data_IF_980322037056
#
_entry.id   IF_980322037056
#
_cell.length_a   1.000
_cell.length_b   1.000
_cell.length_c   1.000
_cell.angle_alpha   90.00
_cell.angle_beta   90.00
_cell.angle_gamma   90.00
#
_symmetry.space_group_name_H-M   'P 1'
#
loop_
_entity.id
_entity.type
_entity.pdbx_description
1 polymer ?
#
# COMPACT_ATOMS: atom_id res chain seq x y z
N UNK A 1 12.57 22.06 0.35
CA UNK A 1 11.81 22.92 1.11
C UNK A 1 10.69 23.50 -0.07
N UNK A 2 10.27 23.21 -1.50
CA UNK A 2 9.69 23.73 -2.14
C UNK A 2 8.25 23.02 -2.34
N UNK A 3 8.38 22.00 -1.71
CA UNK A 3 7.11 20.21 -1.92
C UNK A 3 6.43 21.25 -0.70
N UNK A 4 6.11 21.22 0.66
CA UNK A 4 5.25 21.65 1.89
C UNK A 4 4.77 23.02 1.09
N UNK A 5 5.23 23.92 0.83
CA UNK A 5 4.31 25.30 0.06
C UNK A 5 3.99 25.03 -1.00
N UNK A 6 4.06 23.95 -2.17
CA UNK A 6 3.53 23.47 -3.44
C UNK A 6 2.03 22.90 -2.93
N UNK A 7 2.33 21.93 -1.57
CA UNK A 7 1.35 20.90 -1.61
C UNK A 7 0.03 22.15 -0.61
N UNK A 8 0.81 23.20 0.27
CA UNK A 8 -0.09 24.14 0.53
C UNK A 8 -0.92 25.19 0.03
N UNK A 9 -0.44 25.61 -0.95
CA UNK A 9 -0.72 26.09 -2.08
C UNK A 9 -1.85 25.33 -3.06
N UNK A 10 -1.77 24.28 -3.23
CA UNK A 10 -2.67 23.03 -4.02
C UNK A 10 -3.84 23.07 -2.87
N UNK A 11 -3.64 22.26 -1.87
CA UNK A 11 -4.53 22.66 -0.84
C UNK A 11 -5.44 23.75 -0.75
N UNK A 12 -4.62 24.90 -0.45
CA UNK A 12 -5.43 26.47 -0.38
C UNK A 12 -6.46 26.72 -1.68
N UNK A 13 -6.23 26.38 -2.36
CA UNK A 13 -6.50 26.66 -4.32
C UNK A 13 -7.57 25.75 -4.33
N UNK A 14 -7.57 24.43 -3.55
CA UNK A 14 -8.70 23.58 -3.79
C UNK A 14 -9.60 23.93 -3.12
N UNK A 15 -9.70 23.91 -1.65
CA UNK A 15 -10.55 24.98 -0.70
C UNK A 15 -10.97 26.00 -1.08
N UNK A 16 -10.25 27.20 -1.60
CA UNK A 16 -11.21 28.20 -2.11
C UNK A 16 -11.85 28.09 -3.41
N UNK A 17 -11.69 27.43 -4.17
CA UNK A 17 -12.64 26.67 -5.18
C UNK A 17 -13.78 26.28 -4.93
N UNK A 18 -13.68 25.09 -3.93
CA UNK A 18 -14.67 23.87 -4.07
C UNK A 18 -15.29 24.39 -2.29
N UNK A 19 -14.73 24.73 -1.55
CA UNK A 19 -15.59 25.37 -0.34
C UNK A 19 -14.88 24.05 0.83
N UNK A 20 -15.82 24.35 1.85
CA UNK A 20 -16.06 23.16 3.27
C UNK A 20 -16.73 21.88 2.06
N UNK A 21 -17.48 21.84 1.72
CA UNK A 21 -18.42 21.09 0.89
C UNK A 21 -17.44 19.69 0.26
N UNK A 22 -15.91 20.01 0.00
CA UNK A 22 -15.05 19.14 -0.44
C UNK A 22 -14.54 17.88 0.77
N UNK A 23 -14.73 18.44 2.32
CA UNK A 23 -14.36 17.55 2.94
C UNK A 23 -15.22 16.09 3.23
N UNK A 24 -16.79 16.02 2.74
CA UNK A 24 -17.04 15.15 3.09
C UNK A 24 -16.76 13.77 2.06
N UNK A 25 -16.89 14.25 0.75
CA UNK A 25 -16.44 13.33 -0.22
C UNK A 25 -14.98 12.68 0.03
N UNK A 26 -14.32 13.83 0.17
CA UNK A 26 -12.60 13.51 0.60
C UNK A 26 -12.39 12.83 2.22
N UNK A 27 -13.53 12.80 3.28
CA UNK A 27 -13.49 11.93 4.23
C UNK A 27 -14.16 10.77 3.58
N UNK A 28 -15.18 9.83 2.82
CA UNK A 28 -15.56 9.06 2.30
C UNK A 28 -14.75 8.56 1.82
N UNK A 29 -13.34 8.99 0.88
CA UNK A 29 -12.92 8.64 0.14
C UNK A 29 -11.36 8.10 0.97
N UNK A 30 -11.21 8.74 2.22
CA UNK A 30 -9.57 8.20 3.27
C UNK A 30 -10.50 7.35 3.79
N UNK A 31 -11.58 7.12 4.62
CA UNK A 31 -12.54 5.75 5.02
C UNK A 31 -12.06 4.53 4.02
N UNK A 32 -13.04 5.12 2.85
CA UNK A 32 -12.81 4.21 1.90
C UNK A 32 -11.43 3.24 1.58
N UNK A 33 -10.37 3.84 1.25
CA UNK A 33 -9.10 3.31 1.23
C UNK A 33 -8.69 2.98 2.54
N UNK A 34 -8.45 3.65 3.91
CA UNK A 34 -8.28 2.76 4.96
C UNK A 34 -8.77 1.75 5.28
N UNK A 35 -10.06 1.67 4.86
CA UNK A 35 -10.76 -0.06 5.28
C UNK A 35 -10.53 -1.01 4.09
N UNK A 36 -10.07 -0.52 2.90
CA UNK A 36 -9.88 -1.69 2.01
C UNK A 36 -8.21 -2.05 2.00
N UNK A 37 -7.27 -0.70 2.83
CA UNK A 37 -5.82 -1.54 3.71
C UNK A 37 -5.84 -2.63 4.58
N UNK A 38 -7.32 -1.88 5.80
CA UNK A 38 -7.19 -3.07 6.76
C UNK A 38 -7.43 -4.40 6.04
N UNK A 39 -8.49 -4.19 5.48
CA UNK A 39 -9.33 -5.68 5.02
C UNK A 39 -7.74 -6.81 4.37
N UNK A 40 -7.23 -5.81 3.21
CA UNK A 40 -5.65 -6.39 2.65
C UNK A 40 -5.01 -6.59 3.75
N UNK A 41 -4.61 -5.73 4.91
CA UNK A 41 -3.61 -6.26 5.82
C UNK A 41 -3.99 -7.44 7.27
N UNK A 42 -4.98 -7.29 7.74
CA UNK A 42 -5.59 -7.98 8.45
C UNK A 42 -6.74 -9.25 8.11
N UNK A 43 -7.40 -8.89 6.63
CA UNK A 43 -8.07 -10.28 6.10
C UNK A 43 -7.08 -11.14 5.23
N UNK A 44 -6.93 -10.34 3.88
CA UNK A 44 -6.21 -11.17 2.99
C UNK A 44 -4.92 -11.86 3.46
N UNK A 45 -4.00 -11.01 3.46
CA UNK A 45 -2.77 -11.36 4.32
C UNK A 45 -2.38 -12.50 5.32
N UNK A 46 -3.63 -12.42 6.12
CA UNK A 46 -3.74 -13.18 7.09
C UNK A 46 -4.12 -15.01 6.82
N UNK A 47 -4.83 -14.39 6.01
CA UNK A 47 -5.80 -15.64 5.27
C UNK A 47 -4.96 -16.70 4.35
N UNK A 48 -4.61 -15.80 3.60
CA UNK A 48 -3.12 -16.55 2.68
C UNK A 48 -2.00 -16.90 4.19
N UNK A 49 -1.76 -16.26 4.69
CA UNK A 49 -0.23 -17.05 5.35
C UNK A 49 -0.90 -18.17 6.83
N UNK A 50 -1.88 -18.37 6.76
CA UNK A 50 -2.33 -19.23 7.99
C UNK A 50 -2.70 -20.01 6.41
N UNK A 51 -3.02 -20.53 5.55
CA UNK A 51 -3.41 -21.26 4.58
C UNK A 51 -1.90 -22.24 4.17
N UNK A 52 -1.42 -21.19 3.85
CA UNK A 52 -0.23 -21.64 3.14
C UNK A 52 0.99 -22.24 4.34
N UNK A 53 1.53 -21.65 5.27
CA UNK A 53 2.19 -21.59 6.07
C UNK A 53 1.17 -22.83 7.67
N UNK A 54 0.76 -22.64 7.55
CA UNK A 54 -0.72 -22.71 8.94
C UNK A 54 0.33 -22.34 10.36
N UNK A 55 0.91 -20.96 10.01
CA UNK A 55 1.51 -19.85 10.94
C UNK A 55 0.32 -19.34 11.42
N UNK A 56 0.36 -18.94 12.77
CA UNK A 56 -0.26 -18.15 13.62
C UNK A 56 -0.55 -16.73 12.95
N UNK A 57 -1.36 -15.76 12.51
CA UNK A 57 -1.60 -14.51 12.04
C UNK A 57 -1.37 -13.94 13.06
N UNK A 58 -2.35 -14.13 14.11
CA UNK A 58 -1.92 -12.96 15.46
C UNK A 58 -0.39 -12.48 15.67
N UNK A 59 0.41 -13.63 15.97
CA UNK A 59 2.03 -13.94 16.45
C UNK A 59 2.46 -13.06 15.27
N UNK A 60 2.31 -13.70 14.03
CA UNK A 60 2.78 -13.27 13.20
C UNK A 60 3.35 -11.23 13.12
N UNK A 61 1.41 -10.94 13.23
CA UNK A 61 1.53 -9.61 13.19
C UNK A 61 2.25 -8.89 14.17
N UNK A 62 1.86 -10.05 15.21
CA UNK A 62 2.65 -8.96 16.79
C UNK A 62 4.20 -8.73 16.70
N UNK A 63 5.06 -9.82 15.58
CA UNK A 63 6.74 -9.69 15.28
C UNK A 63 6.75 -9.19 14.71
N UNK A 64 5.73 -8.91 13.62
CA UNK A 64 6.10 -7.93 12.39
C UNK A 64 5.94 -5.98 12.51
N UNK A 65 5.31 -6.17 13.45
CA UNK A 65 4.53 -5.13 14.02
C UNK A 65 5.52 -3.65 14.05
N UNK A 66 6.46 -4.10 14.75
CA UNK A 66 7.56 -3.13 15.08
C UNK A 66 8.20 -2.14 13.72
N UNK A 67 8.65 -3.33 11.86
CA UNK A 67 8.57 -3.21 11.33
C UNK A 67 7.38 -1.99 10.65
N UNK A 68 6.33 -2.30 10.22
CA UNK A 68 5.35 -1.69 10.37
C UNK A 68 5.34 -0.29 10.45
N UNK A 69 5.38 -0.51 11.84
CA UNK A 69 5.16 1.21 12.26
C UNK A 69 6.70 2.05 11.93
N UNK A 70 8.14 1.43 11.79
CA UNK A 70 8.41 2.00 10.82
C UNK A 70 8.23 2.16 9.60
N UNK A 71 7.59 1.62 8.64
CA UNK A 71 7.46 2.09 7.22
C UNK A 71 6.08 3.05 7.23
N UNK A 72 5.26 3.19 8.21
CA UNK A 72 4.19 4.11 8.55
C UNK A 72 4.81 5.42 8.69
N UNK A 73 5.60 5.48 9.69
CA UNK A 73 6.42 6.53 10.19
C UNK A 73 7.15 7.44 8.89
N UNK A 74 8.23 6.18 7.86
CA UNK A 74 8.80 6.72 7.29
C UNK A 74 8.47 7.03 5.63
N UNK A 75 7.19 6.23 5.79
CA UNK A 75 6.45 6.44 4.52
C UNK A 75 7.19 5.54 3.45
N UNK A 76 8.64 4.83 3.12
CA UNK A 76 9.02 4.32 2.14
C UNK A 76 9.44 2.97 1.99
N UNK A 77 9.02 1.94 1.30
CA UNK A 77 9.77 0.72 1.36
C UNK A 77 11.15 0.67 1.53
N UNK A 78 11.86 1.30 0.71
CA UNK A 78 13.05 1.15 0.66
C UNK A 78 14.05 0.94 2.10
N UNK A 79 13.57 1.81 2.72
CA UNK A 79 14.18 2.64 4.08
C UNK A 79 13.74 0.82 4.95
N UNK A 80 13.20 0.57 5.12
CA UNK A 80 12.24 -0.49 6.08
C UNK A 80 12.74 -2.22 5.27
N UNK A 81 13.97 -2.02 4.39
CA UNK A 81 14.01 -3.44 3.64
C UNK A 81 14.93 -4.01 5.00
N UNK A 82 16.28 -3.25 5.53
CA UNK A 82 16.98 -3.92 6.32
C UNK A 82 16.17 -4.58 7.63
N UNK A 83 15.41 -3.84 8.17
CA UNK A 83 14.68 -4.46 9.33
C UNK A 83 13.68 -5.00 9.48
N UNK A 84 13.10 -5.51 7.62
CA UNK A 84 12.01 -6.67 7.42
C UNK A 84 13.08 -7.71 7.30
N UNK A 85 14.08 -7.83 6.83
CA UNK A 85 14.78 -9.31 6.46
C UNK A 85 15.36 -9.47 8.36
N UNK A 86 15.84 -8.37 8.97
CA UNK A 86 16.32 -8.85 10.67
C UNK A 86 14.98 -9.56 11.21
N UNK A 87 14.27 -8.50 11.06
CA UNK A 87 13.30 -9.37 12.04
C UNK A 87 12.61 -10.59 10.72
N UNK A 88 12.44 -10.58 9.73
CA UNK A 88 12.06 -11.84 9.16
C UNK A 88 13.24 -12.94 10.08
N UNK A 89 14.02 -12.79 9.64
CA UNK A 89 15.07 -13.87 9.79
C UNK A 89 15.42 -14.02 11.77
N UNK A 90 14.78 -13.48 12.00
CA UNK A 90 15.46 -13.60 13.39
C UNK A 90 14.17 -14.21 15.03
N UNK A 91 12.98 -13.39 14.49
CA UNK A 91 11.57 -13.38 15.15
C UNK A 91 10.98 -14.32 14.30
N UNK A 92 10.93 -14.50 12.54
CA UNK A 92 9.58 -14.88 12.24
C UNK A 92 10.40 -16.31 11.88
N UNK A 93 11.80 -16.40 11.63
CA UNK A 93 12.02 -17.86 11.36
C UNK A 93 12.72 -18.00 10.28
N UNK A 94 12.42 -16.70 8.84
CA UNK A 94 13.22 -17.62 7.50
C UNK A 94 14.49 -17.35 7.13
N UNK A 95 14.76 -18.22 6.58
CA UNK A 95 16.47 -17.82 5.50
C UNK A 95 16.88 -17.03 4.99
N UNK A 96 17.67 -16.18 5.86
CA UNK A 96 18.49 -15.05 5.43
C UNK A 96 18.65 -14.78 3.94
N UNK A 97 19.05 -15.86 3.56
CA UNK A 97 18.95 -16.06 1.96
C UNK A 97 18.17 -15.66 1.40
N UNK A 98 16.57 -16.16 1.40
CA UNK A 98 15.50 -15.99 0.94
C UNK A 98 15.16 -14.49 1.07
N UNK A 99 15.04 -14.35 2.47
CA UNK A 99 14.71 -13.14 3.04
C UNK A 99 15.53 -11.36 1.98
N UNK A 100 16.60 -11.83 2.04
CA UNK A 100 17.76 -10.75 0.91
C UNK A 100 16.85 -10.81 -0.02
N UNK A 101 16.84 -11.67 -0.81
CA UNK A 101 16.39 -11.47 -2.45
C UNK A 101 14.78 -10.98 -2.31
N UNK A 102 13.61 -11.89 -1.50
CA UNK A 102 12.44 -11.46 -2.03
C UNK A 102 12.05 -10.01 -1.47
N UNK A 103 12.64 -10.04 -0.51
CA UNK A 103 12.13 -8.15 0.55
C UNK A 103 12.70 -6.87 -0.62
N UNK A 104 13.82 -6.87 -1.27
CA UNK A 104 13.71 -5.69 -2.56
C UNK A 104 13.15 -6.17 -3.21
N UNK A 105 12.92 -7.13 -3.76
CA UNK A 105 12.22 -7.26 -4.77
C UNK A 105 10.56 -7.31 -4.49
N UNK A 106 9.65 -7.59 -3.73
CA UNK A 106 8.63 -7.48 -3.27
C UNK A 106 8.53 -5.37 -3.35
N UNK A 107 9.30 -5.02 -2.45
CA UNK A 107 9.29 -3.53 -2.13
C UNK A 107 9.04 -2.78 -3.58
N UNK A 108 9.59 -3.61 -4.67
CA UNK A 108 9.65 -2.77 -6.16
C UNK A 108 8.17 -3.52 -6.81
N UNK A 109 7.74 -4.91 -6.53
CA UNK A 109 6.73 -5.47 -7.60
C UNK A 109 5.34 -5.40 -6.70
N UNK A 110 5.93 -5.52 -5.12
CA UNK A 110 4.68 -5.80 -4.25
C UNK A 110 4.13 -4.66 -4.28
N UNK A 111 3.12 -3.64 -4.80
CA UNK A 111 2.44 -2.85 -4.30
C UNK A 111 0.84 -2.60 -4.72
N UNK A 112 0.49 -3.51 -3.73
CA UNK A 112 -0.86 -4.03 -3.27
C UNK A 112 -1.41 -2.72 -2.82
N UNK A 113 -1.13 -2.30 -1.70
CA UNK A 113 -1.66 -1.05 -1.16
C UNK A 113 -1.69 0.52 -2.31
N UNK A 114 -0.87 0.23 -2.99
CA UNK A 114 -0.95 1.34 -4.19
C UNK A 114 -2.02 0.98 -5.08
N UNK A 115 -2.21 -0.30 -5.77
CA UNK A 115 -3.38 -0.79 -6.48
C UNK A 115 -4.78 -0.52 -5.71
N UNK A 116 -4.66 -0.57 -4.86
CA UNK A 116 -6.50 -0.51 -4.04
C UNK A 116 -6.44 1.38 -3.54
N UNK A 117 -5.69 1.96 -3.36
CA UNK A 117 -5.86 3.24 -3.33
C UNK A 117 -6.06 3.40 -5.30
N UNK A 118 -5.69 3.17 -6.07
CA UNK A 118 -5.85 3.72 -7.10
C UNK A 118 -7.41 3.90 -7.69
N UNK A 119 -7.63 2.71 -7.42
CA UNK A 119 -9.04 1.85 -7.81
C UNK A 119 -10.06 2.56 -6.84
N UNK A 120 -9.88 2.85 -5.90
CA UNK A 120 -10.78 3.61 -4.98
C UNK A 120 -10.78 5.04 -5.28
N UNK A 121 -9.61 5.73 -6.15
CA UNK A 121 -9.41 7.21 -6.54
C UNK A 121 -10.06 7.44 -7.71
N UNK A 122 -10.31 6.37 -8.57
CA UNK A 122 -10.91 6.22 -9.46
C UNK A 122 -12.53 6.59 -9.69
N UNK A 123 -12.74 5.62 -8.83
CA UNK A 123 -14.49 5.61 -8.23
C UNK A 123 -14.83 7.16 -7.46
N UNK A 124 -13.88 7.41 -6.82
CA UNK A 124 -14.14 8.89 -6.29
C UNK A 124 -14.31 10.18 -7.39
N UNK A 125 -13.20 10.20 -7.92
CA UNK A 125 -12.80 10.96 -8.88
C UNK A 125 -14.44 10.95 -9.96
N UNK A 126 -13.96 9.77 -10.37
CA UNK A 126 -15.56 9.64 -11.33
C UNK A 126 -16.92 10.13 -11.19
N UNK A 127 -16.80 9.74 -8.98
CA UNK A 127 -18.38 10.23 -8.31
C UNK A 127 -18.64 11.95 -8.48
N UNK A 128 -16.97 12.22 -8.41
CA UNK A 128 -16.62 13.88 -8.32
C UNK A 128 -17.27 14.75 -9.15
N UNK A 129 -16.49 14.45 -10.58
CA UNK A 129 -17.18 14.71 -11.71
C UNK A 129 -18.23 13.97 -12.72
N UNK A 130 -18.88 13.26 -12.28
CA UNK A 130 -20.40 13.08 -12.79
C UNK A 130 -19.88 12.22 -13.92
N UNK A 131 -18.69 11.40 -13.74
CA UNK A 131 -18.43 10.32 -14.79
C UNK A 131 -19.25 9.16 -14.61
N UNK A 132 -19.74 8.51 -15.59
CA UNK A 132 -20.51 6.99 -15.52
C UNK A 132 -19.41 6.03 -15.93
N UNK A 133 -18.68 5.27 -15.39
CA UNK A 133 -17.86 4.50 -15.57
C UNK A 133 -18.50 2.88 -16.33
N UNK A 134 -18.11 2.48 -17.13
CA UNK A 134 -18.58 1.40 -17.65
C UNK A 134 -17.93 0.11 -17.28
N UNK A 135 -18.49 -1.07 -17.38
CA UNK A 135 -17.68 -2.25 -16.63
C UNK A 135 -16.74 -2.29 -16.92
N UNK A 136 -16.37 -2.24 -18.42
CA UNK A 136 -14.92 -2.44 -19.13
C UNK A 136 -14.28 -1.32 -18.56
N UNK A 137 -14.76 -0.20 -18.20
CA UNK A 137 -13.59 0.81 -17.35
C UNK A 137 -12.88 0.37 -16.20
N UNK A 138 -13.94 -0.59 -15.59
CA UNK A 138 -13.35 -1.25 -13.79
C UNK A 138 -12.31 -2.21 -14.38
N UNK A 139 -12.10 -3.25 -15.37
CA UNK A 139 -11.65 -3.80 -16.13
C UNK A 139 -10.07 -3.16 -16.43
N UNK A 140 -10.03 -2.11 -17.28
CA UNK A 140 -9.07 -1.33 -17.52
C UNK A 140 -8.65 -1.09 -16.30
N UNK A 141 -9.11 -0.41 -15.44
CA UNK A 141 -8.29 -0.03 -14.34
C UNK A 141 -7.75 -0.84 -13.58
N UNK A 142 -8.09 -1.65 -13.48
CA UNK A 142 -8.24 -3.28 -12.38
C UNK A 142 -6.49 -3.34 -13.29
N UNK A 143 -6.51 -3.62 -14.57
CA UNK A 143 -5.24 -4.27 -15.31
C UNK A 143 -3.90 -2.92 -15.60
N UNK A 144 -4.78 -1.39 -15.65
CA UNK A 144 -3.62 -0.48 -15.17
C UNK A 144 -2.74 -0.12 -14.15
N UNK A 145 -3.87 -0.30 -13.22
CA UNK A 145 -3.65 0.00 -11.58
C UNK A 145 -2.31 -0.95 -11.44
N UNK A 146 -2.76 -2.33 -11.55
CA UNK A 146 -2.09 -3.29 -11.47
C UNK A 146 -0.47 -3.39 -12.45
N UNK A 147 -0.83 -3.26 -13.62
CA UNK A 147 0.45 -2.41 -14.11
C UNK A 147 1.25 -1.86 -13.73
N UNK A 148 0.52 -0.18 -13.07
CA UNK A 148 1.40 0.79 -12.80
C UNK A 148 2.21 0.55 -11.20
N UNK A 149 1.84 -0.10 -11.05
CA UNK A 149 2.36 -0.54 -9.40
C UNK A 149 3.59 -1.29 -8.88
N UNK A 150 3.54 -2.24 -10.56
CA UNK A 150 4.58 -2.92 -10.85
C UNK A 150 5.92 -1.98 -10.92
N UNK A 151 6.64 -1.93 -10.23
CA UNK A 151 8.21 -1.44 -10.82
C UNK A 151 8.18 -0.38 -10.87
N UNK A 152 6.95 0.13 -9.68
CA UNK A 152 6.99 1.41 -8.88
C UNK A 152 8.37 1.71 -7.60
N UNK A 153 8.84 2.50 -8.33
CA UNK A 153 9.72 3.04 -6.28
C UNK A 153 9.05 2.78 -5.30
N UNK A 154 9.44 1.80 -4.27
CA UNK A 154 9.33 2.42 -3.37
C UNK A 154 9.91 3.57 -2.41
N UNK A 155 8.99 4.87 -2.86
CA UNK A 155 9.63 6.55 -2.16
C UNK A 155 8.52 7.18 -1.63
N UNK A 156 8.09 7.61 -1.18
CA UNK A 156 6.99 8.63 -0.90
C UNK A 156 6.45 9.67 -2.06
N UNK A 157 5.10 9.08 -1.93
CA UNK A 157 4.00 9.60 -3.05
C UNK A 157 4.33 9.21 -4.28
N UNK A 158 5.20 8.25 -4.72
CA UNK A 158 5.06 7.96 -6.11
C UNK A 158 3.90 7.56 -6.73
N UNK A 159 2.83 7.20 -5.64
CA UNK A 159 1.45 6.30 -5.58
C UNK A 159 0.80 7.34 -6.89
N UNK A 160 1.12 8.73 -6.41
CA UNK A 160 -0.53 9.69 -7.18
C UNK A 160 0.33 10.04 -8.51
N UNK A 161 1.96 9.89 -9.03
CA UNK A 161 2.23 9.89 -10.19
C UNK A 161 1.68 8.61 -11.68
N UNK A 162 1.55 7.51 -10.78
CA UNK A 162 1.54 6.60 -11.20
C UNK A 162 -0.07 6.52 -11.88
N UNK A 163 -0.68 7.29 -10.38
CA UNK A 163 -2.37 7.19 -10.52
C UNK A 163 -2.37 8.40 -11.73
N UNK A 164 -1.71 8.93 -12.25
CA UNK A 164 -1.87 9.98 -13.68
C UNK A 164 -2.25 8.40 -14.50
N UNK A 165 -1.53 8.10 -14.80
CA UNK A 165 -1.49 6.88 -15.94
C UNK A 165 -2.66 5.83 -15.82
N UNK A 166 -3.42 6.08 -14.75
CA UNK A 166 -4.80 5.16 -14.51
C UNK A 166 -5.65 6.12 -14.53
N UNK A 167 -5.63 7.17 -14.41
CA UNK A 167 -6.95 8.26 -15.03
C UNK A 167 -7.24 8.12 -16.28
N UNK A 168 -5.86 8.80 -17.07
CA UNK A 168 -5.53 8.83 -18.29
C UNK A 168 -6.56 7.23 -19.31
N UNK A 169 -6.33 5.95 -18.64
CA UNK A 169 -6.99 4.78 -19.11
C UNK A 169 -7.87 4.60 -19.14
N UNK A 170 -8.74 5.60 -18.49
CA UNK A 170 -10.44 5.83 -18.27
C UNK A 170 -10.97 7.11 -18.40
N UNK A 171 -10.51 7.89 -19.12
CA UNK A 171 -10.46 9.57 -19.53
C UNK A 171 -10.78 10.32 -18.29
N UNK A 172 -10.50 10.10 -17.03
CA UNK A 172 -10.72 10.78 -16.05
C UNK A 172 -9.96 12.27 -15.98
N UNK A 173 -10.26 13.18 -15.35
CA UNK A 173 -9.17 14.40 -15.51
C UNK A 173 -8.68 14.38 -14.34
N UNK A 174 -7.08 14.43 -14.97
CA UNK A 174 -5.51 14.53 -13.96
C UNK A 174 -6.04 15.51 -12.82
N UNK A 175 -6.65 16.20 -13.21
CA UNK A 175 -7.05 17.33 -11.77
C UNK A 175 -7.66 17.38 -10.45
N UNK A 176 -8.37 15.68 -10.73
CA UNK A 176 -8.74 15.04 -9.58
C UNK A 176 -7.87 15.08 -8.81
N UNK A 177 -6.50 14.87 -9.17
CA UNK A 177 -5.41 14.24 -8.08
C UNK A 177 -5.40 15.31 -7.10
N UNK A 178 -5.23 16.56 -7.88
CA UNK A 178 -4.90 17.81 -6.71
C UNK A 178 -6.19 17.80 -5.54
N UNK A 179 -7.28 16.82 -5.58
CA UNK A 179 -8.09 16.91 -4.65
C UNK A 179 -7.55 16.04 -3.22
N UNK A 180 -7.16 15.24 -4.03
CA UNK A 180 -6.32 13.73 -3.35
C UNK A 180 -5.07 13.96 -2.55
N UNK A 181 -4.16 14.98 -3.08
CA UNK A 181 -2.96 15.19 -3.00
C UNK A 181 -2.85 15.80 -1.46
N UNK A 182 -4.11 16.57 -1.06
CA UNK A 182 -4.09 17.27 0.50
C UNK A 182 -4.27 16.21 1.48
N UNK A 183 -5.04 15.15 1.27
CA UNK A 183 -4.62 13.69 2.31
C UNK A 183 -4.10 12.65 2.06
N UNK A 184 -3.34 12.58 1.10
CA UNK A 184 -2.44 11.65 0.74
C UNK A 184 -1.66 11.17 1.90
N UNK A 185 -0.69 12.12 2.41
CA UNK A 185 0.17 11.36 3.32
C UNK A 185 0.14 10.57 4.09
N UNK A 186 -1.23 11.10 4.85
CA UNK A 186 -1.50 9.68 5.94
C UNK A 186 -1.61 8.24 5.26
N UNK A 187 -2.10 8.03 4.54
CA UNK A 187 -2.73 7.33 3.13
C UNK A 187 -1.29 6.55 2.34
N UNK A 188 -0.55 7.32 1.92
CA UNK A 188 0.68 6.53 1.79
C UNK A 188 1.48 5.88 2.81
N UNK A 189 1.45 6.27 4.19
CA UNK A 189 1.93 6.19 5.21
C UNK A 189 1.41 4.65 5.41
N UNK A 190 0.09 4.67 5.73
CA UNK A 190 -0.67 3.27 5.66
C UNK A 190 -0.84 2.19 4.55
N UNK A 191 -0.71 2.76 3.27
CA UNK A 191 -0.27 2.15 2.33
C UNK A 191 1.22 1.49 1.79
N UNK A 192 2.29 2.14 2.66
CA UNK A 192 3.47 1.89 2.73
C UNK A 192 3.38 0.63 3.67
N UNK A 193 3.25 0.89 5.23
CA UNK A 193 3.01 -0.50 6.12
C UNK A 193 2.17 -1.77 5.59
N UNK A 194 0.95 -1.52 4.64
CA UNK A 194 0.79 -2.41 4.37
C UNK A 194 0.91 -3.35 3.03
N UNK A 195 2.33 -2.95 2.17
CA UNK A 195 2.73 -3.22 1.07
C UNK A 195 3.97 -4.13 1.92
N UNK A 196 4.84 -3.39 2.62
CA UNK A 196 5.62 -4.04 3.51
C UNK A 196 5.75 -5.49 4.47
N UNK A 197 4.20 -5.47 4.88
CA UNK A 197 3.14 -6.41 5.10
C UNK A 197 3.09 -7.54 4.11
N UNK A 198 2.84 -7.31 3.24
CA UNK A 198 2.93 -8.15 2.24
C UNK A 198 3.94 -9.03 1.57
N UNK A 199 4.73 -8.22 1.60
CA UNK A 199 6.14 -8.75 1.36
C UNK A 199 6.73 -9.84 2.03
N UNK A 200 6.59 -9.29 3.37
CA UNK A 200 6.96 -10.37 4.72
C UNK A 200 5.85 -11.76 4.47
N UNK A 201 4.89 -11.43 4.26
CA UNK A 201 3.76 -12.45 4.26
C UNK A 201 4.44 -13.38 2.70
N UNK A 202 4.56 -12.71 2.13
CA UNK A 202 4.73 -13.35 0.33
C UNK A 202 6.57 -14.32 0.89
N UNK A 203 7.37 -13.91 1.37
CA UNK A 203 8.79 -14.18 1.74
C UNK A 203 8.60 -15.34 2.50
N UNK A 204 7.50 -15.33 4.17
CA UNK A 204 7.14 -16.52 4.42
C UNK A 204 6.44 -17.42 4.26
N UNK A 205 5.79 -17.55 3.11
CA UNK A 205 4.93 -18.19 2.27
C UNK A 205 6.35 -19.15 1.54
N UNK A 206 6.94 -18.34 0.65
CA UNK A 206 8.10 -18.95 0.04
C UNK A 206 9.29 -19.54 0.37
N UNK A 207 9.87 -19.62 1.52
CA UNK A 207 10.60 -19.95 2.97
C UNK A 207 9.91 -21.35 3.33
N UNK A 208 8.54 -21.25 3.56
CA UNK A 208 8.16 -22.23 4.32
C UNK A 208 7.57 -23.53 2.86
N UNK A 209 7.60 -23.12 1.61
CA UNK A 209 7.61 -24.00 0.52
C UNK A 209 9.00 -24.25 0.26
N UNK A 210 9.99 -23.80 0.17
CA UNK A 210 10.87 -24.27 0.41
C UNK A 210 12.12 -24.79 1.97
N UNK A 211 11.45 -25.24 2.44
CA UNK A 211 11.75 -25.59 3.69
C UNK A 211 12.72 -25.03 4.19
N UNK A 212 12.65 -23.68 4.17
CA UNK A 212 13.88 -22.87 4.88
C UNK A 212 13.30 -21.69 5.75
N UNK A 213 12.13 -22.25 6.79
CA UNK A 213 11.23 -21.57 7.68
C UNK A 213 11.58 -22.40 8.77
N UNK A 214 12.60 -21.97 9.92
CA UNK A 214 12.98 -22.45 11.16
C UNK A 214 11.39 -22.03 12.14
N UNK A 215 10.73 -23.16 12.38
CA UNK A 215 9.36 -22.91 12.91
C UNK A 215 9.31 -23.10 14.75
N UNK A 216 10.45 -23.36 15.02
CA UNK A 216 10.96 -23.15 16.57
C UNK A 216 11.32 -21.39 16.78
N UNK A 217 11.76 -20.64 16.31
CA UNK A 217 11.94 -19.53 16.20
C UNK A 217 10.93 -18.74 16.48
N UNK A 218 10.29 -19.14 15.42
CA UNK A 218 8.52 -18.78 15.51
C UNK A 218 7.70 -19.15 16.92
N UNK A 219 8.20 -19.95 17.12
CA UNK A 219 7.20 -20.41 17.99
C UNK A 219 7.69 -19.69 19.65
N UNK A 220 8.90 -19.22 19.48
CA UNK A 220 9.80 -18.84 20.88
C UNK A 220 9.32 -17.52 21.19
N UNK A 221 8.41 -17.09 22.34
CA UNK A 221 8.27 -15.48 23.15
C UNK A 221 8.99 -15.06 23.11
N UNK A 222 8.90 -13.76 22.69
CA UNK A 222 9.61 -12.59 23.22
C UNK A 222 8.14 -11.66 23.51
#
# INVERSE_FOLDING_TARGET
CALPICVFCLISRTFANIGFSAFIPLAKYMIGVLLALAIQCFGVYQILLKIFTGLNPIKFIKKFFPVMAFAFSTATSNATIPMSIDTLSKKVGVSKKISSFTIPLGATINMDGTSIMQGVAVVFAAQAFGIHLSPMDYVTVIGTATLASVGTAGVPSVGLVTLTMVFNSVGLPVEAIGLIMGIDRILDMTRTAVNITGDAVCTTIVAHQNNALDRKVFNESN
#
